data_IF_751766744705
#
_entry.id   IF_751766744705
#
_cell.length_a   1.000
_cell.length_b   1.000
_cell.length_c   1.000
_cell.angle_alpha   90.00
_cell.angle_beta   90.00
_cell.angle_gamma   90.00
#
_symmetry.space_group_name_H-M   'P 1'
#
loop_
_entity.id
_entity.type
_entity.pdbx_description
1 polymer ?
#
# COMPACT_ATOMS: atom_id res chain seq x y z
N UNK A 1 17.79 0.24 5.77
CA UNK A 1 16.71 0.03 4.93
C UNK A 1 15.51 0.52 4.06
N UNK A 2 15.08 0.26 3.08
CA UNK A 2 13.97 1.46 3.46
C UNK A 2 12.37 0.99 3.55
N UNK A 3 11.32 2.07 3.15
CA UNK A 3 10.17 1.71 3.13
C UNK A 3 9.86 3.10 1.77
N UNK A 4 8.44 2.25 1.29
CA UNK A 4 7.98 3.07 -0.27
C UNK A 4 6.71 2.64 -0.32
N UNK A 5 6.04 3.42 -0.35
CA UNK A 5 4.33 4.08 0.01
C UNK A 5 3.70 4.14 -1.35
N UNK A 6 3.03 3.60 -1.95
CA UNK A 6 2.55 4.30 -3.24
C UNK A 6 1.13 3.82 -3.64
N UNK A 7 0.13 4.84 -4.31
CA UNK A 7 -0.97 4.57 -4.45
C UNK A 7 -1.33 3.80 -6.13
N UNK A 8 -2.01 3.40 -6.16
CA UNK A 8 -2.26 3.00 -7.95
C UNK A 8 -4.17 2.62 -7.88
N UNK A 9 -5.08 3.21 -9.32
CA UNK A 9 -5.95 2.57 -9.71
C UNK A 9 -6.44 1.37 -9.72
N UNK A 10 -7.00 0.28 -9.08
CA UNK A 10 -7.25 -1.04 -9.50
C UNK A 10 -7.71 -1.06 -10.86
N UNK A 11 -7.42 -1.95 -11.52
CA UNK A 11 -8.45 -2.04 -13.10
C UNK A 11 -9.85 -2.57 -12.52
N UNK A 12 -11.16 -1.89 -12.82
CA UNK A 12 -12.30 -2.36 -12.39
C UNK A 12 -12.91 -3.67 -13.15
N UNK A 13 -12.42 -4.06 -13.66
CA UNK A 13 -12.14 -5.73 -14.17
C UNK A 13 -11.58 -6.75 -13.26
N UNK A 14 -10.84 -6.29 -12.49
CA UNK A 14 -10.31 -7.41 -10.85
C UNK A 14 -11.35 -8.17 -10.46
N UNK A 15 -11.33 -9.41 -10.35
CA UNK A 15 -12.15 -9.79 -9.39
C UNK A 15 -11.84 -10.39 -8.17
N UNK A 16 -12.36 -10.86 -7.37
CA UNK A 16 -12.60 -11.00 -5.93
C UNK A 16 -10.88 -12.33 -5.93
N UNK A 17 -11.66 -12.89 -7.11
CA UNK A 17 -10.44 -13.98 -7.03
C UNK A 17 -9.23 -13.58 -7.50
N UNK A 18 -8.86 -12.76 -8.34
CA UNK A 18 -7.43 -12.14 -8.90
C UNK A 18 -6.69 -11.36 -7.70
N UNK A 19 -8.43 -10.66 -6.60
CA UNK A 19 -7.60 -9.82 -5.71
C UNK A 19 -6.84 -10.96 -4.80
N UNK A 20 -7.36 -12.19 -4.28
CA UNK A 20 -6.90 -13.56 -3.49
C UNK A 20 -5.48 -13.38 -4.26
N UNK A 21 -5.62 -13.79 -5.77
CA UNK A 21 -4.29 -13.85 -6.44
C UNK A 21 -3.07 -13.47 -6.19
N UNK A 22 -3.67 -12.02 -6.22
CA UNK A 22 -2.41 -10.31 -6.07
C UNK A 22 -2.09 -10.81 -4.51
N UNK A 23 -2.41 -11.11 -3.66
CA UNK A 23 -1.91 -11.40 -1.84
C UNK A 23 -1.20 -12.54 -1.69
N UNK A 24 -1.76 -13.62 -2.63
CA UNK A 24 -0.79 -14.95 -2.57
C UNK A 24 0.29 -14.69 -2.76
N UNK A 25 0.35 -13.91 -3.60
CA UNK A 25 1.47 -14.33 -5.05
C UNK A 25 2.74 -12.78 -4.50
N UNK A 26 1.82 -11.89 -3.90
CA UNK A 26 2.79 -10.92 -2.89
C UNK A 26 3.46 -11.50 -2.07
N UNK A 27 2.17 -12.34 -0.98
CA UNK A 27 3.05 -12.86 0.29
C UNK A 27 4.49 -13.69 -0.06
N UNK A 28 3.92 -14.53 -0.93
CA UNK A 28 4.95 -15.69 -1.40
C UNK A 28 6.49 -14.87 -2.04
N UNK A 29 6.15 -14.11 -3.26
CA UNK A 29 7.63 -13.20 -3.31
C UNK A 29 7.91 -12.22 -2.49
N UNK A 30 7.19 -11.60 -1.32
CA UNK A 30 7.83 -10.62 -0.27
C UNK A 30 8.35 -11.17 0.57
N UNK A 31 8.26 -13.01 1.05
CA UNK A 31 8.80 -13.76 1.79
C UNK A 31 10.08 -14.41 0.79
N UNK A 32 10.35 -14.45 0.00
CA UNK A 32 11.67 -14.72 -0.50
C UNK A 32 12.44 -13.86 -0.90
N UNK A 33 12.20 -12.48 -1.13
CA UNK A 33 12.96 -11.57 -1.09
C UNK A 33 12.73 -10.34 0.33
N UNK A 34 12.61 -11.13 1.33
CA UNK A 34 12.55 -10.46 2.95
C UNK A 34 11.90 -9.10 2.62
N UNK A 35 10.84 -9.24 1.74
CA UNK A 35 10.27 -7.64 2.10
C UNK A 35 8.82 -7.56 3.18
N UNK A 36 8.26 -7.37 3.98
CA UNK A 36 7.24 -7.13 4.32
C UNK A 36 6.78 -6.11 4.27
N UNK A 37 5.08 -5.80 4.40
CA UNK A 37 4.52 -4.71 4.16
C UNK A 37 2.86 -4.99 4.23
N UNK A 38 2.07 -3.76 3.91
CA UNK A 38 0.52 -4.11 3.58
C UNK A 38 -0.39 -3.49 2.62
N UNK A 39 -1.32 -4.03 1.90
CA UNK A 39 -1.86 -3.54 0.90
C UNK A 39 -3.25 -2.89 1.45
N UNK A 40 -3.87 -2.12 0.87
CA UNK A 40 -4.86 -1.44 1.54
C UNK A 40 -5.69 -1.77 -0.05
N UNK A 41 -7.19 -1.90 0.01
CA UNK A 41 -8.11 -1.60 -0.94
C UNK A 41 -9.51 -1.22 -0.85
N UNK A 42 -9.93 -0.22 -1.16
CA UNK A 42 -10.98 0.59 -1.07
C UNK A 42 -12.36 0.38 -2.27
N UNK A 43 -12.16 -0.57 -2.74
CA UNK A 43 -12.92 -1.38 -3.94
C UNK A 43 -12.68 -0.32 -5.31
N UNK A 44 -11.78 0.66 -5.50
CA UNK A 44 -11.23 1.77 -6.77
C UNK A 44 -9.81 1.51 -6.78
N UNK A 45 -9.02 1.34 -5.71
CA UNK A 45 -7.78 2.15 -5.92
C UNK A 45 -7.19 1.13 -4.22
N UNK A 46 -5.40 1.13 -4.80
CA UNK A 46 -4.63 0.34 -4.16
C UNK A 46 -3.49 1.24 -3.34
N UNK A 47 -3.35 1.17 -2.17
CA UNK A 47 -2.56 1.72 -1.04
C UNK A 47 -1.66 0.71 -0.59
N UNK A 48 -0.40 0.88 -1.30
CA UNK A 48 0.43 -0.50 -0.65
C UNK A 48 1.54 0.31 -0.16
N UNK A 49 2.35 -0.73 1.05
CA UNK A 49 3.41 0.16 1.78
C UNK A 49 4.61 -1.35 1.61
N UNK A 50 6.03 -0.89 1.67
CA UNK A 50 6.75 -2.08 1.26
C UNK A 50 8.02 -1.55 2.14
N UNK A 51 8.51 -2.50 2.89
CA UNK A 51 9.74 -2.33 3.64
C UNK A 51 10.94 -3.82 3.36
N UNK A 52 12.31 -3.18 3.63
CA UNK A 52 12.72 -4.12 2.84
C UNK A 52 14.36 -3.56 2.68
N UNK A 53 15.15 -4.11 2.10
CA UNK A 53 16.60 -4.20 1.28
C UNK A 53 16.17 -3.31 0.45
N UNK A 54 16.90 -2.35 0.07
CA UNK A 54 16.16 -1.14 -1.04
C UNK A 54 16.37 -1.55 -2.33
N UNK A 55 18.00 -2.90 -2.55
CA UNK A 55 17.37 -3.04 -4.17
C UNK A 55 16.27 -4.02 -4.04
N UNK A 56 15.63 -5.06 -2.56
CA UNK A 56 14.51 -5.87 -2.75
C UNK A 56 13.76 -4.99 -3.30
N UNK A 57 13.08 -4.09 -2.63
CA UNK A 57 11.81 -3.42 -2.63
C UNK A 57 11.52 -2.64 -3.51
N UNK A 58 12.96 -1.92 -4.52
CA UNK A 58 12.85 -1.59 -5.65
C UNK A 58 12.85 -2.59 -7.22
N UNK A 59 13.05 -3.85 -6.70
CA UNK A 59 13.02 -5.09 -7.81
C UNK A 59 11.71 -5.37 -7.97
N UNK A 60 10.65 -5.01 -6.93
CA UNK A 60 9.50 -5.83 -6.31
C UNK A 60 8.46 -4.64 -6.79
N UNK A 61 8.75 -3.29 -6.47
CA UNK A 61 8.36 -2.36 -6.92
C UNK A 61 8.11 -1.93 -8.81
N UNK A 62 9.03 -2.66 -9.21
CA UNK A 62 9.42 -2.42 -10.52
C UNK A 62 8.50 -3.70 -11.65
N UNK A 63 8.24 -4.72 -10.99
CA UNK A 63 7.06 -5.46 -11.57
C UNK A 63 5.90 -5.40 -11.12
N UNK A 64 5.71 -4.85 -10.14
CA UNK A 64 4.10 -4.30 -9.68
C UNK A 64 3.92 -3.02 -10.34
N UNK A 65 4.55 -2.15 -10.97
CA UNK A 65 4.69 -0.97 -11.79
C UNK A 65 4.20 -1.29 -13.17
N UNK A 66 4.26 -2.52 -13.42
CA UNK A 66 3.87 -2.97 -14.43
C UNK A 66 2.62 -3.68 -14.64
N UNK A 67 2.27 -4.33 -13.61
CA UNK A 67 1.02 -5.22 -13.30
C UNK A 67 -0.19 -4.28 -14.39
N UNK A 68 -0.81 -4.96 -14.83
CA UNK A 68 -2.04 -4.34 -15.55
C UNK A 68 -3.56 -4.80 -14.44
N UNK A 69 -3.51 -5.30 -13.49
CA UNK A 69 -4.45 -5.80 -12.61
C UNK A 69 -4.69 -4.33 -12.12
N UNK A 70 -4.01 -2.88 -12.58
CA UNK A 70 -4.09 -1.71 -11.91
C UNK A 70 -2.78 -0.85 -12.80
N UNK A 71 -3.27 0.71 -12.45
CA UNK A 71 -2.63 1.77 -13.64
C UNK A 71 -2.67 2.65 -12.80
N UNK A 72 -1.80 3.91 -13.34
CA UNK A 72 -1.85 5.41 -12.28
C UNK A 72 -0.91 5.65 -10.94
N UNK A 73 0.14 4.58 -10.87
CA UNK A 73 0.81 3.81 -9.46
C UNK A 73 1.88 5.23 -9.61
N UNK A 74 1.57 5.92 -8.38
CA UNK A 74 2.47 7.13 -7.97
C UNK A 74 3.25 6.82 -6.94
N UNK A 75 4.02 6.88 -6.19
CA UNK A 75 5.00 6.76 -5.59
C UNK A 75 4.58 7.82 -4.91
N UNK A 76 4.51 7.70 -3.02
CA UNK A 76 3.75 8.47 -1.90
C UNK A 76 4.67 9.48 -1.25
N UNK A 77 5.88 7.84 -0.94
CA UNK A 77 6.70 7.96 0.12
C UNK A 77 7.75 7.52 -0.33
N UNK A 78 9.15 7.63 -0.19
CA UNK A 78 10.48 6.80 0.25
C UNK A 78 11.14 7.29 0.99
N UNK A 79 11.29 5.96 1.78
CA UNK A 79 12.49 6.89 3.15
C UNK A 79 13.18 5.91 3.38
N UNK A 80 14.70 6.16 4.66
CA UNK A 80 15.59 5.10 4.82
C UNK A 80 15.11 5.10 6.06
N UNK A 81 14.87 3.95 6.37
CA UNK A 81 14.20 3.28 7.64
C UNK A 81 15.06 2.47 8.77
N UNK A 82 15.43 2.49 9.75
CA UNK A 82 16.34 1.38 10.53
C UNK A 82 15.35 0.50 11.15
N UNK A 83 13.78 0.24 11.51
CA UNK A 83 12.90 -0.43 11.95
C UNK A 83 12.12 -0.61 10.51
N UNK A 84 11.42 -2.00 10.30
CA UNK A 84 10.00 -1.98 10.15
C UNK A 84 9.59 -1.89 11.16
N UNK A 85 7.89 -1.48 10.62
CA UNK A 85 6.71 -1.22 11.08
C UNK A 85 6.11 -2.77 10.84
N UNK A 86 6.09 -3.56 9.88
CA UNK A 86 5.27 -4.40 9.19
C UNK A 86 5.80 -5.28 9.49
N UNK A 87 7.00 -5.78 10.38
CA UNK A 87 7.92 -7.11 10.38
C UNK A 87 7.51 -8.29 10.46
N UNK A 88 5.75 -8.20 11.03
CA UNK A 88 5.17 -9.47 10.68
C UNK A 88 4.63 -10.78 9.74
N UNK A 89 4.54 -8.97 8.31
CA UNK A 89 3.57 -10.00 7.05
C UNK A 89 4.27 -8.94 6.17
N UNK A 90 4.86 -10.47 5.26
CA UNK A 90 5.16 -10.61 4.28
C UNK A 90 4.10 -9.65 2.88
N UNK A 91 2.75 -10.22 3.39
CA UNK A 91 1.56 -8.95 2.93
C UNK A 91 0.52 -8.80 3.63
N UNK A 92 -0.01 -8.38 4.31
CA UNK A 92 -1.69 -8.10 5.06
C UNK A 92 -2.66 -7.00 4.02
N UNK A 93 -3.28 -7.60 3.41
CA UNK A 93 -4.76 -7.48 2.33
C UNK A 93 -5.75 -6.57 3.72
N UNK A 94 -5.97 -5.11 3.56
CA UNK A 94 -7.31 -5.00 4.38
C UNK A 94 -8.11 -4.54 3.48
N UNK A 95 -9.30 -4.67 3.45
CA UNK A 95 -10.15 -4.23 2.48
C UNK A 95 -10.63 -2.59 3.63
N UNK A 96 -10.86 -1.79 2.31
CA UNK A 96 -11.91 -0.39 3.78
C UNK A 96 -13.12 0.29 2.46
N UNK A 97 -13.83 0.37 3.47
CA UNK A 97 -14.98 1.22 2.63
C UNK A 97 -15.13 2.33 2.19
N UNK A 98 -15.14 2.15 0.82
CA UNK A 98 -15.45 3.61 0.30
C UNK A 98 -16.53 4.07 0.78
N UNK A 99 -16.84 5.25 1.74
CA UNK A 99 -17.61 6.22 1.61
C UNK A 99 -17.78 7.26 0.12
N UNK A 100 -18.69 7.51 -0.64
CA UNK A 100 -18.72 8.47 -1.40
C UNK A 100 -18.98 9.73 -1.73
N UNK A 101 -18.76 10.20 -0.48
CA UNK A 101 -19.26 11.86 -0.55
C UNK A 101 -18.43 12.55 0.75
N UNK A 102 -17.63 12.49 1.07
CA UNK A 102 -16.83 13.73 1.51
C UNK A 102 -15.12 13.57 1.77
N UNK A 103 -14.31 14.55 1.47
CA UNK A 103 -12.66 13.99 2.11
C UNK A 103 -13.41 12.90 2.96
N UNK A 104 -12.48 11.72 2.22
CA UNK A 104 -13.60 10.44 2.90
C UNK A 104 -13.15 10.14 4.12
N UNK A 105 -14.03 9.86 4.97
CA UNK A 105 -13.94 9.28 6.83
C UNK A 105 -12.97 8.25 6.53
N UNK A 106 -12.08 7.49 5.43
CA UNK A 106 -11.18 6.52 5.92
C UNK A 106 -9.94 7.68 5.79
N UNK A 107 -9.20 8.75 6.09
CA UNK A 107 -8.11 9.53 6.50
C UNK A 107 -8.32 8.98 8.01
N UNK A 108 -9.30 9.34 8.77
CA UNK A 108 -9.05 8.92 10.14
C UNK A 108 -9.26 7.20 10.50
N UNK A 109 -10.42 6.51 9.12
CA UNK A 109 -10.41 5.26 9.61
C UNK A 109 -8.88 4.39 9.11
N UNK A 110 -8.36 4.92 8.41
CA UNK A 110 -6.04 4.93 8.47
C UNK A 110 -5.40 5.36 9.75
N UNK A 111 -6.26 6.12 10.53
CA UNK A 111 -5.21 6.50 11.66
C UNK A 111 -6.11 5.30 12.69
N UNK A 112 -6.85 5.20 12.62
CA UNK A 112 -7.27 3.78 13.20
C UNK A 112 -6.60 2.16 12.99
N UNK A 113 -6.85 2.19 11.55
CA UNK A 113 -6.12 1.45 11.14
C UNK A 113 -4.71 1.52 11.40
N UNK A 114 -3.80 2.19 11.44
CA UNK A 114 -2.78 2.69 11.30
C UNK A 114 -2.44 2.45 13.19
N UNK A 115 -3.38 2.70 14.14
CA UNK A 115 -3.02 2.67 15.42
C UNK A 115 -3.50 1.39 15.71
N UNK A 116 -4.01 0.34 15.16
CA UNK A 116 -3.93 -1.01 15.28
C UNK A 116 -2.83 -1.40 14.68
N UNK A 117 -1.88 -0.72 14.01
CA UNK A 117 -0.56 -1.01 14.10
C UNK A 117 0.88 -0.33 14.83
N UNK A 118 1.90 -1.32 14.69
CA UNK A 118 2.60 0.06 15.55
C UNK A 118 3.12 1.36 15.15
N UNK A 119 3.23 2.23 16.36
CA UNK A 119 3.27 3.47 15.70
C UNK A 119 4.14 3.96 15.00
N UNK A 120 3.54 4.67 14.10
CA UNK A 120 4.22 5.38 12.67
C UNK A 120 4.69 6.31 13.23
N UNK A 121 6.05 6.84 12.89
CA UNK A 121 6.78 8.22 12.84
C UNK A 121 6.01 8.78 12.16
N UNK A 122 5.55 10.53 12.48
CA UNK A 122 4.90 11.28 11.34
C UNK A 122 5.97 12.21 10.98
N UNK A 123 6.23 12.60 9.81
CA UNK A 123 5.74 13.83 9.38
C UNK A 123 5.02 14.06 7.76
N UNK A 124 4.64 12.80 7.08
CA UNK A 124 4.25 13.33 6.24
C UNK A 124 2.97 12.38 5.51
N UNK A 125 3.10 11.15 6.03
CA UNK A 125 2.43 10.13 5.66
C UNK A 125 0.54 10.65 5.63
N UNK A 126 0.10 11.14 7.01
CA UNK A 126 -0.95 11.97 7.08
C UNK A 126 -1.51 13.15 5.65
N UNK A 127 -0.41 13.31 5.60
CA UNK A 127 -0.28 14.32 4.12
C UNK A 127 -0.56 13.90 3.02
N UNK A 128 0.41 13.09 2.75
CA UNK A 128 0.10 12.05 1.38
C UNK A 128 -1.04 11.20 0.90
N UNK A 129 -1.76 11.17 2.47
CA UNK A 129 -3.21 10.37 2.66
C UNK A 129 -4.02 11.01 2.31
N UNK A 130 -3.85 12.62 2.68
CA UNK A 130 -4.71 13.37 2.02
C UNK A 130 -4.65 14.07 0.93
N UNK A 131 -3.33 14.10 0.55
CA UNK A 131 -3.16 14.63 -0.81
C UNK A 131 -3.61 13.57 -2.05
N UNK A 132 -4.06 12.31 -1.59
CA UNK A 132 -4.22 11.25 -2.62
C UNK A 132 -5.76 11.37 -3.29
N UNK A 133 -6.54 11.56 -1.98
CA UNK A 133 -7.94 12.21 -2.66
C UNK A 133 -8.33 13.50 -2.84
N UNK A 134 -7.26 14.33 -3.59
CA UNK A 134 -7.19 15.90 -4.17
C UNK A 134 -6.52 15.45 -5.12
N UNK A 135 -6.33 14.75 -6.02
CA UNK A 135 -5.84 14.50 -7.66
C UNK A 135 -6.91 14.10 -7.99
N UNK A 136 -8.01 14.70 -8.06
CA UNK A 136 -9.14 15.11 -9.31
C UNK A 136 -8.91 16.43 -9.71
N UNK A 137 -8.15 16.62 -10.81
CA UNK A 137 -7.87 17.95 -11.26
C UNK A 137 -8.43 17.39 -13.03
#
# INVERSE_FOLDING_TARGET
MIRLGYVSVANPMVTAMEMKSIIAVSAENNKACEVTGVLLYNGITFLQVLEGKKENVKSLYQKIAIDERHSAITTIFREDIEARIFSEWSMKLKIVASSAEALPDWIEEIEDVVAEFPPIPPSNLKSVLTSYDTVRA
#
